data_IF_045459032141
#
_entry.id   IF_045459032141
#
_cell.length_a   1.000
_cell.length_b   1.000
_cell.length_c   1.000
_cell.angle_alpha   90.00
_cell.angle_beta   90.00
_cell.angle_gamma   90.00
#
_symmetry.space_group_name_H-M   'P 1'
#
loop_
_entity.id
_entity.type
_entity.pdbx_description
1 polymer ?
#
# COMPACT_ATOMS: atom_id res chain seq x y z
N UNK A 1 -4.32 6.21 3.13
CA UNK A 1 -4.29 7.02 2.32
C UNK A 1 -5.68 7.90 2.09
N UNK A 2 -5.13 9.16 1.90
CA UNK A 2 -6.57 10.25 1.61
C UNK A 2 -7.49 9.84 0.85
N UNK A 3 -8.82 10.47 0.55
CA UNK A 3 -9.41 10.04 -0.13
C UNK A 3 -9.35 10.99 -2.08
N UNK A 4 -8.17 11.99 -1.93
CA UNK A 4 -7.78 12.21 -3.10
C UNK A 4 -7.06 11.04 -3.79
N UNK A 5 -6.05 10.64 -2.87
CA UNK A 5 -4.78 9.46 -3.65
C UNK A 5 -5.58 8.41 -4.01
N UNK A 6 -6.90 8.04 -3.49
CA UNK A 6 -7.33 6.99 -4.02
C UNK A 6 -7.83 7.11 -5.30
N UNK A 7 -9.08 8.51 -5.21
CA UNK A 7 -8.67 8.81 -6.29
C UNK A 7 -8.22 8.50 -8.09
N UNK A 8 -6.79 9.11 -7.54
CA UNK A 8 -5.67 9.36 -8.59
C UNK A 8 -5.46 7.77 -8.74
N UNK A 9 -4.82 6.85 -7.88
CA UNK A 9 -5.07 5.30 -7.93
C UNK A 9 -5.87 4.67 -9.05
N UNK A 10 -7.35 5.49 -8.58
CA UNK A 10 -8.27 4.19 -9.96
C UNK A 10 -8.11 5.23 -10.80
N UNK A 11 -7.75 6.21 -11.24
CA UNK A 11 -7.68 7.36 -12.38
C UNK A 11 -6.60 6.42 -13.07
N UNK A 12 -5.76 6.46 -12.74
CA UNK A 12 -4.23 6.10 -13.25
C UNK A 12 -3.50 4.58 -13.32
N UNK A 13 -4.35 4.05 -12.38
CA UNK A 13 -3.68 2.46 -12.34
C UNK A 13 -4.35 1.60 -13.70
N UNK A 14 -5.36 2.24 -14.25
CA UNK A 14 -5.75 1.89 -15.47
C UNK A 14 -4.67 1.67 -16.85
N UNK A 15 -3.96 2.97 -16.27
CA UNK A 15 -3.33 3.41 -17.84
C UNK A 15 -1.50 3.15 -16.93
N UNK A 16 -1.23 2.87 -15.70
CA UNK A 16 0.37 2.48 -15.03
C UNK A 16 -0.26 1.46 -14.42
N UNK A 17 0.66 0.52 -15.03
CA UNK A 17 0.88 -1.06 -14.55
C UNK A 17 1.68 -0.89 -13.06
N UNK A 18 2.32 -0.10 -12.87
CA UNK A 18 3.53 0.29 -12.04
C UNK A 18 2.63 0.97 -10.57
N UNK A 19 1.65 1.72 -10.71
CA UNK A 19 0.55 2.28 -9.53
C UNK A 19 -0.20 1.29 -9.48
N UNK A 20 -0.44 0.36 -10.44
CA UNK A 20 -1.24 -0.73 -10.03
C UNK A 20 -1.02 -1.69 -9.73
N UNK A 21 0.24 -2.27 -9.51
CA UNK A 21 1.18 -3.42 -8.63
C UNK A 21 1.11 -2.79 -7.67
N UNK A 22 1.85 -1.22 -7.51
CA UNK A 22 2.11 -0.96 -5.96
C UNK A 22 0.74 -0.76 -5.10
N UNK A 23 -0.63 -1.03 -5.71
CA UNK A 23 -1.42 -0.73 -5.29
C UNK A 23 -2.11 -1.97 -4.84
N UNK A 24 -1.74 -2.73 -5.25
CA UNK A 24 -2.41 -4.45 -5.26
C UNK A 24 -1.49 -5.00 -4.19
N UNK A 25 -0.38 -4.34 -4.36
CA UNK A 25 0.73 -5.12 -3.00
C UNK A 25 0.45 -4.28 -1.70
N UNK A 26 0.12 -3.25 -1.77
CA UNK A 26 -0.55 -2.15 -0.72
C UNK A 26 -1.79 -3.35 -0.07
N UNK A 27 -2.65 -3.65 -1.01
CA UNK A 27 -4.11 -3.80 -0.01
C UNK A 27 -3.69 -5.31 -0.12
N UNK A 28 -3.25 -6.14 -0.53
CA UNK A 28 -2.51 -7.33 -0.46
C UNK A 28 -1.55 -7.39 1.03
N UNK A 29 -0.46 -6.10 1.38
CA UNK A 29 -0.16 -6.28 2.54
C UNK A 29 -1.29 -5.87 4.00
N UNK A 30 -2.24 -4.82 3.34
CA UNK A 30 -3.11 -4.71 4.40
C UNK A 30 -4.00 -6.09 5.09
N UNK A 31 -4.02 -6.82 3.76
CA UNK A 31 -5.40 -8.09 4.34
C UNK A 31 -4.21 -9.27 5.00
N UNK A 32 -2.95 -9.70 4.99
CA UNK A 32 -1.84 -10.02 5.07
C UNK A 32 -1.96 -9.52 7.16
N UNK A 33 -1.80 -7.75 6.86
CA UNK A 33 -1.76 -7.46 8.48
C UNK A 33 -3.16 -7.63 8.93
N UNK A 34 -4.40 -7.85 8.28
CA UNK A 34 -5.51 -7.88 9.24
C UNK A 34 -5.97 -9.55 9.69
N UNK A 35 -5.20 -10.33 8.78
CA UNK A 35 -5.39 -11.53 9.10
C UNK A 35 -4.62 -11.57 10.20
N UNK A 36 -3.52 -11.51 10.23
CA UNK A 36 -2.38 -11.48 12.19
C UNK A 36 -2.77 -10.56 12.65
N UNK A 37 -3.52 -9.37 13.05
CA UNK A 37 -3.76 -8.78 13.80
C UNK A 37 -5.38 -9.13 14.58
N UNK A 38 -6.11 -9.75 13.55
CA UNK A 38 -7.23 -10.72 13.88
C UNK A 38 -6.99 -11.95 15.11
N UNK A 39 -5.47 -12.15 15.15
CA UNK A 39 -5.11 -13.28 16.00
C UNK A 39 -4.96 -13.05 17.31
N UNK A 40 -5.81 -13.59 18.32
CA UNK A 40 -5.62 -13.33 19.68
C UNK A 40 -4.11 -13.18 19.88
N UNK A 41 -3.16 -13.98 19.72
CA UNK A 41 -2.12 -14.47 19.66
C UNK A 41 -1.12 -14.27 18.44
N UNK A 42 -0.06 -14.08 18.35
CA UNK A 42 0.99 -14.16 17.58
C UNK A 42 2.25 -14.91 17.89
N UNK A 43 2.36 -15.98 17.04
CA UNK A 43 3.81 -16.48 17.25
C UNK A 43 5.03 -15.72 17.02
N UNK A 44 6.47 -15.92 17.90
CA UNK A 44 7.28 -15.62 17.44
C UNK A 44 7.79 -15.03 15.72
N UNK A 45 7.63 -15.79 14.72
CA UNK A 45 7.48 -15.44 13.56
C UNK A 45 6.80 -14.05 12.77
N UNK A 46 5.39 -14.91 13.31
CA UNK A 46 4.45 -14.07 12.63
C UNK A 46 4.34 -12.61 13.22
N UNK A 47 5.03 -12.03 14.76
CA UNK A 47 5.15 -11.16 14.85
C UNK A 47 6.34 -10.46 14.29
N UNK A 48 7.19 -11.20 13.66
CA UNK A 48 8.24 -10.74 12.73
C UNK A 48 7.79 -10.50 11.55
N UNK A 49 6.88 -11.54 10.95
CA UNK A 49 5.95 -11.18 9.71
C UNK A 49 5.46 -10.34 9.36
N UNK A 50 4.49 -9.58 10.80
CA UNK A 50 3.99 -7.89 11.00
C UNK A 50 4.80 -7.22 10.87
N UNK A 51 6.14 -7.13 11.59
CA UNK A 51 7.01 -6.32 11.59
C UNK A 51 7.57 -5.55 9.52
N UNK A 52 7.93 -6.80 9.46
CA UNK A 52 8.28 -7.21 7.76
C UNK A 52 7.03 -5.93 7.23
N UNK A 53 6.06 -7.10 7.37
CA UNK A 53 4.86 -6.44 6.64
C UNK A 53 4.54 -5.03 6.51
N UNK A 54 4.62 -4.34 8.01
CA UNK A 54 4.61 -3.28 8.39
C UNK A 54 5.73 -1.41 7.66
N UNK A 55 6.73 -2.67 7.34
CA UNK A 55 7.96 -2.12 6.78
C UNK A 55 7.98 -1.93 5.24
N UNK A 56 7.74 -2.88 4.54
CA UNK A 56 6.91 -3.21 3.12
C UNK A 56 5.73 -2.18 3.00
N UNK A 57 4.61 -2.31 3.77
CA UNK A 57 3.86 -1.17 3.80
C UNK A 57 4.14 0.07 3.93
N UNK A 58 5.31 0.68 4.81
CA UNK A 58 6.01 1.77 4.69
C UNK A 58 6.57 2.11 3.23
N UNK A 59 7.39 1.32 3.24
CA UNK A 59 8.29 1.46 1.59
C UNK A 59 7.10 1.49 0.29
N UNK A 60 6.57 0.72 0.40
CA UNK A 60 5.31 0.79 -0.66
C UNK A 60 4.05 2.08 -0.78
N UNK A 61 3.79 2.21 0.89
CA UNK A 61 3.18 4.03 0.79
C UNK A 61 4.04 4.76 0.30
N UNK A 62 5.12 5.10 0.66
CA UNK A 62 6.30 5.98 0.02
C UNK A 62 6.13 6.16 -0.92
N UNK A 63 6.46 4.64 -2.05
CA UNK A 63 6.82 4.63 -3.69
C UNK A 63 5.16 5.32 -4.04
N UNK A 64 4.58 5.06 -3.89
CA UNK A 64 2.98 5.24 -4.18
C UNK A 64 2.64 6.46 -3.88
N UNK A 65 2.53 7.49 -2.73
CA UNK A 65 3.02 8.84 -2.72
C UNK A 65 3.90 9.46 -3.85
N UNK A 66 4.86 9.51 -3.93
CA UNK A 66 5.80 9.91 -4.84
C UNK A 66 5.42 9.92 -6.20
N UNK A 67 4.98 9.12 -6.30
CA UNK A 67 4.30 8.63 -8.02
C UNK A 67 3.05 9.53 -7.85
N UNK A 68 2.00 9.66 -7.12
CA UNK A 68 0.75 10.38 -7.40
C UNK A 68 1.01 11.66 -6.88
N UNK A 69 2.53 12.11 -6.64
CA UNK A 69 2.79 13.38 -6.62
C UNK A 69 3.46 13.66 -8.17
N UNK A 70 3.67 12.89 -8.76
CA UNK A 70 4.03 13.55 -9.85
C UNK A 70 2.45 13.64 -10.66
N UNK A 71 1.27 12.45 -10.80
CA UNK A 71 0.54 13.01 -11.42
C UNK A 71 -0.13 14.35 -11.06
N UNK A 72 -0.55 14.04 -9.64
CA UNK A 72 -0.52 15.38 -9.14
C UNK A 72 -0.16 16.53 -10.03
N UNK A 73 0.77 16.82 -9.89
CA UNK A 73 1.60 17.81 -10.91
C UNK A 73 1.34 18.20 -12.00
N UNK A 74 0.99 16.96 -12.90
CA UNK A 74 0.36 17.08 -14.46
C UNK A 74 -0.94 17.42 -14.17
N UNK A 75 -1.48 17.16 -13.31
CA UNK A 75 -3.22 17.70 -13.52
C UNK A 75 -3.32 19.55 -13.44
N UNK A 76 -2.25 20.06 -12.77
CA UNK A 76 -2.01 21.64 -13.18
C UNK A 76 -1.93 22.44 -14.26
#
# INVERSE_FOLDING_TARGET
MEQHELRLVEKYAAQDTELKALWEDHVLFEKQLAKLESKAYLTPVEEKTVKELKKQKLDGKTRLLSMLERYRATEV
#
